data_IF_167370951697
#
_entry.id   IF_167370951697
#
_cell.length_a   1.000
_cell.length_b   1.000
_cell.length_c   1.000
_cell.angle_alpha   90.00
_cell.angle_beta   90.00
_cell.angle_gamma   90.00
#
_symmetry.space_group_name_H-M   'P 1'
#
loop_
_entity.id
_entity.type
_entity.pdbx_description
1 polymer ?
#
# COMPACT_ATOMS: atom_id res chain seq x y z
N UNK A 1 17.63 32.79 -14.86
CA UNK A 1 16.54 31.51 -15.45
C UNK A 1 16.32 30.01 -15.27
N UNK A 2 16.42 29.34 -14.22
CA UNK A 2 16.68 28.04 -14.22
C UNK A 2 15.67 27.23 -15.43
N UNK A 3 16.25 27.06 -16.25
CA UNK A 3 15.31 26.14 -17.02
C UNK A 3 15.33 24.89 -16.31
N UNK A 4 13.89 23.95 -15.52
CA UNK A 4 13.27 23.52 -15.24
C UNK A 4 13.69 22.17 -16.37
N UNK A 5 14.64 21.66 -16.57
CA UNK A 5 15.12 20.30 -17.30
C UNK A 5 14.66 19.63 -16.73
N UNK A 6 13.17 18.99 -17.72
CA UNK A 6 12.16 17.40 -17.20
C UNK A 6 12.81 16.71 -17.46
N UNK A 7 12.49 16.13 -15.94
CA UNK A 7 13.19 14.34 -15.85
C UNK A 7 12.86 13.76 -16.63
N UNK A 8 14.28 13.20 -17.41
CA UNK A 8 13.92 11.95 -17.83
C UNK A 8 13.09 10.54 -17.10
N UNK A 9 13.00 9.20 -18.00
CA UNK A 9 12.48 8.14 -17.39
C UNK A 9 13.29 7.33 -16.01
N UNK A 10 14.96 7.76 -16.52
CA UNK A 10 15.59 6.97 -15.75
C UNK A 10 16.12 8.44 -14.33
N UNK A 11 15.72 9.21 -14.40
CA UNK A 11 15.73 10.13 -13.35
C UNK A 11 14.47 10.03 -12.83
N UNK A 12 13.05 9.83 -13.01
CA UNK A 12 12.43 9.38 -12.39
C UNK A 12 12.28 8.18 -11.38
N UNK A 13 13.16 7.01 -11.86
CA UNK A 13 13.34 5.85 -11.46
C UNK A 13 14.14 5.78 -10.13
N UNK A 14 15.41 6.91 -10.33
CA UNK A 14 16.52 7.38 -9.45
C UNK A 14 15.41 7.75 -8.38
N UNK A 15 14.65 9.06 -8.73
CA UNK A 15 13.77 9.76 -7.61
C UNK A 15 12.73 8.31 -7.01
N UNK A 16 12.53 7.53 -7.60
CA UNK A 16 11.41 6.40 -6.76
C UNK A 16 12.01 5.55 -5.73
N UNK A 17 13.57 5.87 -5.60
CA UNK A 17 14.02 4.94 -4.71
C UNK A 17 13.81 5.64 -3.41
N UNK A 18 13.51 7.09 -2.87
CA UNK A 18 13.04 7.47 -1.62
C UNK A 18 11.97 6.88 -1.11
N UNK A 19 10.99 5.93 -2.19
CA UNK A 19 9.71 5.17 -1.68
C UNK A 19 10.15 4.03 -1.14
N UNK A 20 11.18 3.39 -1.21
CA UNK A 20 11.96 2.18 -0.39
C UNK A 20 12.20 2.30 0.43
N UNK A 21 11.87 1.19 1.21
CA UNK A 21 12.04 0.51 2.33
C UNK A 21 12.69 0.10 2.68
N UNK A 22 13.93 0.28 2.69
CA UNK A 22 15.58 0.18 3.33
C UNK A 22 16.47 1.76 2.99
N UNK A 23 16.89 2.12 3.86
CA UNK A 23 17.86 3.40 4.59
C UNK A 23 19.03 3.60 3.42
N UNK A 24 18.61 3.62 2.22
CA UNK A 24 19.36 4.18 0.71
C UNK A 24 19.19 5.49 1.27
N UNK A 25 20.61 5.82 1.09
CA UNK A 25 20.30 7.68 1.01
C UNK A 25 19.96 8.04 -0.54
N UNK A 26 19.24 8.52 -0.52
CA UNK A 26 18.53 8.86 -2.00
C UNK A 26 18.81 10.33 -2.01
N UNK A 27 19.21 10.91 -3.06
CA UNK A 27 19.46 12.08 -2.99
C UNK A 27 18.26 13.25 -2.77
N UNK A 28 18.23 14.44 -2.04
CA UNK A 28 17.32 15.07 -1.86
C UNK A 28 16.26 14.55 -0.75
N UNK A 29 15.45 15.46 0.01
CA UNK A 29 14.61 14.90 0.94
C UNK A 29 13.29 14.76 -0.02
N UNK A 30 12.33 14.07 0.58
CA UNK A 30 11.18 13.48 0.62
C UNK A 30 10.47 14.81 -0.26
N UNK A 31 10.21 15.88 0.47
CA UNK A 31 9.45 16.82 -0.29
C UNK A 31 9.99 17.45 -1.39
N UNK A 32 11.69 17.60 -1.79
CA UNK A 32 12.23 17.93 -2.77
C UNK A 32 11.60 16.90 -4.04
N UNK A 33 11.78 15.61 -3.69
CA UNK A 33 11.27 14.79 -4.78
C UNK A 33 10.68 14.37 -4.94
N UNK A 34 9.00 14.89 -4.16
CA UNK A 34 7.76 14.91 -4.38
C UNK A 34 7.63 16.55 -5.17
N UNK A 35 7.88 17.47 -4.87
CA UNK A 35 8.12 18.42 -5.90
C UNK A 35 8.30 18.53 -7.17
N UNK A 36 9.71 17.59 -7.37
CA UNK A 36 10.23 17.37 -8.71
C UNK A 36 8.91 16.29 -9.74
N UNK A 37 8.99 15.60 -8.62
CA UNK A 37 7.35 14.53 -9.65
C UNK A 37 6.13 15.13 -9.84
N UNK A 38 5.67 16.25 -9.13
CA UNK A 38 4.41 17.03 -9.22
C UNK A 38 4.70 17.69 -10.17
N UNK A 39 5.47 18.63 -10.26
CA UNK A 39 5.85 18.97 -11.76
C UNK A 39 6.21 18.55 -12.97
N UNK A 40 6.04 17.33 -12.88
CA UNK A 40 6.03 16.90 -14.44
C UNK A 40 4.67 16.64 -14.71
N UNK A 41 3.72 16.67 -14.13
CA UNK A 41 2.21 16.51 -14.59
C UNK A 41 1.88 15.50 -14.51
N UNK A 42 0.43 15.26 -13.85
CA UNK A 42 -0.30 13.65 -13.78
C UNK A 42 -0.43 12.91 -14.95
N UNK A 43 -0.94 14.09 -16.17
CA UNK A 43 -0.99 13.47 -17.27
C UNK A 43 0.16 12.22 -18.09
N UNK A 44 1.52 13.05 -17.71
CA UNK A 44 2.34 12.35 -17.95
C UNK A 44 2.75 11.25 -16.72
N UNK A 45 2.85 11.66 -15.49
CA UNK A 45 3.37 10.94 -14.85
C UNK A 45 2.72 9.08 -14.45
N UNK A 46 1.12 9.60 -14.02
CA UNK A 46 0.80 8.62 -13.53
C UNK A 46 0.91 7.83 -14.99
N UNK A 47 0.33 7.45 -16.22
CA UNK A 47 0.69 6.32 -17.83
C UNK A 47 2.10 6.05 -17.13
N UNK A 48 3.08 6.57 -16.97
CA UNK A 48 4.32 6.67 -16.60
C UNK A 48 4.69 5.26 -15.48
N UNK A 49 4.46 5.89 -14.32
CA UNK A 49 4.34 5.04 -13.05
C UNK A 49 2.91 3.89 -12.98
N UNK A 50 2.24 3.93 -13.67
CA UNK A 50 1.39 2.61 -14.16
C UNK A 50 2.04 2.06 -15.28
N UNK A 51 2.82 2.03 -16.33
CA UNK A 51 3.47 1.13 -16.92
C UNK A 51 4.32 0.52 -15.85
N UNK A 52 5.52 0.85 -14.93
CA UNK A 52 5.98 0.50 -13.97
C UNK A 52 5.13 -0.45 -13.36
N UNK A 53 3.96 0.41 -12.70
CA UNK A 53 3.08 -0.86 -11.86
C UNK A 53 2.90 -2.19 -12.47
N UNK A 54 2.42 -2.18 -13.73
CA UNK A 54 1.77 -3.15 -14.66
C UNK A 54 3.24 -4.14 -14.83
N UNK A 55 4.33 -3.58 -15.02
CA UNK A 55 5.35 -4.74 -15.38
C UNK A 55 5.58 -5.77 -14.46
N UNK A 56 4.93 -6.64 -15.04
CA UNK A 56 5.27 -8.29 -14.18
C UNK A 56 6.74 -8.78 -14.28
N UNK A 57 7.37 -8.44 -15.52
CA UNK A 57 8.49 -9.45 -15.67
C UNK A 57 9.75 -8.10 -15.14
N UNK A 58 9.19 -6.92 -14.50
CA UNK A 58 10.39 -5.71 -14.17
C UNK A 58 10.37 -5.77 -12.62
N UNK A 59 11.45 -4.99 -12.08
CA UNK A 59 11.86 -5.42 -10.68
C UNK A 59 10.65 -4.70 -9.67
N UNK A 60 10.23 -5.93 -8.70
CA UNK A 60 9.39 -5.53 -7.93
C UNK A 60 9.69 -4.37 -6.85
N UNK A 61 10.81 -3.73 -6.94
CA UNK A 61 11.26 -2.67 -6.11
C UNK A 61 10.16 -1.40 -6.66
N UNK A 62 10.82 -1.53 -7.93
CA UNK A 62 9.81 -0.26 -8.92
C UNK A 62 8.68 -0.58 -8.76
N UNK A 63 8.11 -1.27 -8.96
CA UNK A 63 6.37 -1.35 -8.64
C UNK A 63 6.23 -0.74 -7.50
N UNK A 64 6.29 -1.51 -6.72
CA UNK A 64 5.72 -0.72 -5.13
C UNK A 64 6.27 0.84 -4.71
N UNK A 65 7.50 0.85 -5.43
CA UNK A 65 7.88 2.48 -5.72
C UNK A 65 6.79 3.34 -5.65
N UNK A 66 6.88 3.00 -6.94
CA UNK A 66 5.96 3.81 -8.32
C UNK A 66 4.80 3.72 -7.63
N UNK A 67 4.39 2.51 -6.56
CA UNK A 67 2.73 2.79 -6.05
C UNK A 67 2.34 3.44 -4.66
N UNK A 68 3.94 3.37 -4.04
CA UNK A 68 3.81 4.61 -2.93
C UNK A 68 4.13 6.24 -3.30
N UNK A 69 4.75 6.17 -4.66
CA UNK A 69 4.71 7.42 -5.35
C UNK A 69 3.62 7.76 -5.80
N UNK A 70 2.48 6.92 -6.30
CA UNK A 70 1.52 7.80 -7.04
C UNK A 70 0.61 8.11 -5.79
N UNK A 71 0.07 7.05 -4.61
CA UNK A 71 -0.30 7.53 -3.31
C UNK A 71 0.57 8.83 -2.25
N UNK A 72 1.46 9.16 -2.60
CA UNK A 72 1.87 10.60 -2.20
C UNK A 72 1.73 11.60 -3.04
N UNK A 73 1.46 11.25 -4.11
CA UNK A 73 1.27 12.81 -5.13
C UNK A 73 -0.26 12.93 -5.37
N UNK A 74 -1.30 11.59 -5.25
CA UNK A 74 -2.81 12.07 -5.47
C UNK A 74 -2.89 10.71 -4.59
N UNK A 75 -3.12 10.78 -3.34
CA UNK A 75 -3.80 9.62 -2.51
C UNK A 75 -5.47 9.54 -3.36
N UNK A 76 -6.32 9.92 -3.87
CA UNK A 76 -7.55 9.46 -4.02
C UNK A 76 -7.66 9.59 -5.13
N UNK A 77 -6.61 9.34 -6.25
CA UNK A 77 -6.39 9.06 -7.54
C UNK A 77 -5.57 7.62 -7.40
N UNK A 78 -4.51 7.97 -6.55
CA UNK A 78 -4.21 6.81 -6.20
C UNK A 78 -4.74 5.27 -5.74
N UNK A 79 -5.07 5.30 -4.44
CA UNK A 79 -6.37 4.43 -4.60
C UNK A 79 -7.09 3.78 -5.48
N UNK A 80 -7.88 4.47 -6.03
CA UNK A 80 -8.51 4.21 -7.71
C UNK A 80 -7.71 3.35 -8.82
N UNK A 81 -6.65 3.76 -9.02
CA UNK A 81 -5.63 2.93 -9.81
C UNK A 81 -5.11 1.92 -9.06
N UNK A 82 -4.74 1.61 -7.65
CA UNK A 82 -4.24 0.91 -7.06
C UNK A 82 -5.20 -0.32 -6.84
N UNK A 83 -6.92 -0.37 -6.71
CA UNK A 83 -7.58 -1.28 -6.15
C UNK A 83 -7.62 -2.56 -7.05
N UNK A 84 -7.12 -2.33 -8.39
CA UNK A 84 -6.80 -4.01 -9.00
C UNK A 84 -5.63 -4.62 -8.63
N UNK A 85 -4.80 -4.43 -7.95
CA UNK A 85 -3.63 -5.00 -7.70
C UNK A 85 -3.42 -5.45 -6.21
N UNK A 86 -4.80 -5.40 -5.84
CA UNK A 86 -5.31 -6.42 -4.34
C UNK A 86 -5.02 -7.80 -5.28
N UNK A 87 -5.76 -8.17 -6.52
CA UNK A 87 -5.38 -9.40 -6.95
C UNK A 87 -4.13 -9.67 -7.76
N UNK A 88 -3.16 -9.07 -7.44
CA UNK A 88 -1.65 -9.44 -8.09
C UNK A 88 -1.50 -10.98 -8.20
N UNK A 89 -0.55 -11.35 -9.24
CA UNK A 89 0.06 -12.78 -9.11
C UNK A 89 1.26 -12.73 -8.30
N UNK A 90 1.92 -11.96 -7.95
CA UNK A 90 2.99 -11.74 -7.17
C UNK A 90 2.13 -12.03 -5.35
N UNK A 91 2.90 -12.49 -4.76
CA UNK A 91 2.41 -12.57 -3.99
C UNK A 91 3.11 -11.14 -2.46
N UNK A 92 4.13 -10.72 -2.83
CA UNK A 92 5.21 -9.78 -2.57
C UNK A 92 4.26 -8.31 -2.60
N UNK A 93 4.01 -8.48 -4.03
CA UNK A 93 3.39 -6.94 -4.04
C UNK A 93 2.16 -7.01 -3.79
N UNK A 94 1.02 -8.17 -3.36
CA UNK A 94 -0.29 -8.23 -3.32
C UNK A 94 0.21 -7.25 -1.20
N UNK A 95 1.28 -7.98 -1.14
CA UNK A 95 1.33 -7.24 0.31
C UNK A 95 1.89 -6.43 0.58
N UNK A 96 2.68 -5.87 -0.48
CA UNK A 96 3.18 -3.94 -0.47
C UNK A 96 1.32 -3.40 -0.37
N UNK A 97 0.62 -4.13 -1.66
CA UNK A 97 -0.52 -2.95 -1.88
C UNK A 97 -1.42 -3.12 -0.35
N UNK A 98 -1.37 -4.23 0.80
CA UNK A 98 -2.28 -4.11 1.57
C UNK A 98 -1.51 -3.22 2.68
N UNK A 99 -0.32 -3.17 2.61
CA UNK A 99 0.52 -2.65 3.81
C UNK A 99 0.48 -0.90 3.59
N UNK A 100 0.58 -0.67 1.78
CA UNK A 100 0.61 0.87 1.70
C UNK A 100 -1.18 1.38 1.79
N UNK A 101 -1.99 0.50 1.83
CA UNK A 101 -3.47 0.67 2.54
C UNK A 101 -3.62 0.74 4.43
N UNK A 102 -2.23 0.10 4.85
CA UNK A 102 -2.51 0.62 6.41
C UNK A 102 -2.06 2.15 6.44
N UNK A 103 -1.36 2.35 5.82
CA UNK A 103 -0.44 3.83 5.82
C UNK A 103 -1.51 4.56 5.29
N UNK A 104 -1.74 4.47 3.70
CA UNK A 104 -2.87 6.00 3.33
C UNK A 104 -3.90 5.19 3.78
N UNK A 105 -4.82 4.49 4.09
CA UNK A 105 -6.19 4.37 4.85
C UNK A 105 -7.52 4.98 3.51
N UNK A 106 -8.21 4.40 3.00
CA UNK A 106 -9.39 4.71 2.69
C UNK A 106 -10.21 3.70 2.36
N UNK A 107 -11.41 4.31 2.35
CA UNK A 107 -12.76 3.42 2.83
C UNK A 107 -13.43 2.50 1.46
N UNK A 108 -12.57 3.20 0.26
CA UNK A 108 -12.82 2.58 -1.04
C UNK A 108 -12.38 0.70 -1.03
N UNK A 109 -11.22 0.84 0.01
CA UNK A 109 -10.31 -0.84 0.06
C UNK A 109 -11.01 -1.52 0.78
N UNK A 110 -11.89 -1.18 1.63
CA UNK A 110 -12.71 -2.26 2.30
C UNK A 110 -12.87 -3.43 1.99
N UNK A 111 -13.42 -3.73 0.73
CA UNK A 111 -14.07 -4.98 0.50
C UNK A 111 -13.08 -5.67 -0.31
N UNK A 112 -12.26 -5.11 -0.55
CA UNK A 112 -11.00 -5.48 -0.98
C UNK A 112 -9.99 -6.19 0.14
N UNK A 113 -9.84 -5.37 1.32
CA UNK A 113 -9.07 -5.97 2.28
C UNK A 113 -9.71 -6.89 2.93
N UNK A 114 -11.15 -7.23 3.04
CA UNK A 114 -11.98 -8.60 3.49
C UNK A 114 -11.76 -9.51 2.99
N UNK A 115 -11.67 -9.03 1.64
CA UNK A 115 -11.16 -10.54 0.58
C UNK A 115 -9.99 -11.25 0.47
N UNK A 116 -8.74 -10.20 0.68
CA UNK A 116 -7.70 -10.68 1.33
C UNK A 116 -7.31 -11.53 2.63
N UNK A 117 -7.92 -10.64 3.66
CA UNK A 117 -8.25 -11.05 4.74
C UNK A 117 -8.77 -12.76 5.09
N UNK A 118 -9.55 -12.92 3.84
CA UNK A 118 -10.11 -14.48 4.06
C UNK A 118 -9.63 -15.24 3.22
N UNK A 119 -9.19 -14.79 2.16
CA UNK A 119 -8.87 -15.62 1.04
C UNK A 119 -7.46 -15.79 0.13
N UNK A 120 -6.51 -14.73 0.88
CA UNK A 120 -5.55 -14.79 0.12
C UNK A 120 -4.62 -16.21 0.66
N UNK A 121 -4.14 -16.83 -0.41
CA UNK A 121 -2.77 -18.29 0.59
C UNK A 121 -2.35 -18.12 1.36
N UNK A 122 -1.33 -16.77 1.31
CA UNK A 122 -0.08 -16.25 2.40
C UNK A 122 -0.71 -15.86 3.63
N UNK A 123 -0.38 -16.45 4.82
CA UNK A 123 -1.05 -15.96 6.25
C UNK A 123 -0.39 -14.18 6.15
N UNK A 124 0.86 -13.96 5.81
CA UNK A 124 1.33 -12.69 6.04
C UNK A 124 0.54 -12.23 5.13
N UNK A 125 -0.39 -11.95 4.29
CA UNK A 125 -0.67 -11.01 3.33
C UNK A 125 -2.08 -11.12 4.26
N UNK A 126 -3.04 -11.96 4.63
CA UNK A 126 -4.14 -12.27 5.76
C UNK A 126 -3.84 -11.38 6.74
N UNK A 127 -3.02 -11.46 7.75
CA UNK A 127 -2.68 -10.48 8.65
C UNK A 127 -2.27 -9.10 8.46
N UNK A 128 -1.56 -8.85 7.10
CA UNK A 128 -1.55 -7.70 6.84
C UNK A 128 -2.86 -7.01 6.67
N UNK A 129 -3.98 -7.74 5.81
CA UNK A 129 -4.89 -6.96 5.55
C UNK A 129 -6.03 -6.64 6.91
N UNK A 130 -5.98 -7.58 7.60
CA UNK A 130 -6.29 -7.19 9.24
C UNK A 130 -6.00 -5.98 9.61
N UNK A 131 -4.86 -5.93 9.59
CA UNK A 131 -4.03 -5.05 9.86
C UNK A 131 -4.30 -3.56 10.09
N UNK A 132 -4.30 -3.60 8.11
CA UNK A 132 -5.09 -2.48 7.53
C UNK A 132 -6.39 -1.68 7.43
N UNK A 133 -6.96 -3.22 8.58
CA UNK A 133 -8.83 -2.62 8.12
C UNK A 133 -9.02 -1.78 9.71
N UNK A 134 -7.74 -2.12 10.70
CA UNK A 134 -8.09 -1.76 11.51
C UNK A 134 -7.08 -0.42 12.01
N UNK A 135 -6.54 0.09 10.53
CA UNK A 135 -6.16 1.50 10.20
C UNK A 135 -6.85 2.11 9.65
N UNK A 136 -7.46 1.58 8.94
CA UNK A 136 -9.20 2.43 8.32
C UNK A 136 -10.37 2.21 9.36
N UNK A 137 -10.49 1.82 10.60
CA UNK A 137 -11.28 1.84 11.25
C UNK A 137 -12.56 1.76 11.99
N UNK A 138 -13.36 1.26 10.63
CA UNK A 138 -14.63 1.36 10.25
C UNK A 138 -15.40 0.02 11.15
N UNK A 139 -15.70 0.19 12.35
CA UNK A 139 -16.55 -0.18 13.07
C UNK A 139 -17.51 -1.90 12.06
N UNK A 140 -18.40 -1.23 10.95
CA UNK A 140 -18.53 -2.61 10.60
C UNK A 140 -17.64 -3.56 9.78
N UNK A 141 -16.17 -3.13 9.90
CA UNK A 141 -15.24 -4.73 9.85
C UNK A 141 -15.28 -5.62 11.09
N UNK A 142 -15.82 -5.20 12.30
CA UNK A 142 -15.56 -6.10 13.54
C UNK A 142 -16.15 -7.83 12.70
N UNK A 143 -17.61 -7.74 12.38
CA UNK A 143 -17.54 -8.82 12.11
C UNK A 143 -16.99 -10.25 11.32
N UNK A 144 -16.20 -9.64 10.17
CA UNK A 144 -15.35 -9.83 9.58
C UNK A 144 -13.92 -10.11 10.55
N UNK A 145 -13.55 -9.38 11.14
CA UNK A 145 -11.97 -9.47 11.86
C UNK A 145 -12.79 -10.71 13.19
N UNK A 146 -13.80 -10.64 13.51
CA UNK A 146 -14.12 -11.37 14.57
C UNK A 146 -13.84 -13.17 14.04
N UNK A 147 -14.79 -13.15 12.57
CA UNK A 147 -14.72 -14.69 12.16
C UNK A 147 -13.27 -14.82 11.96
N UNK A 148 -11.89 -14.16 11.61
CA UNK A 148 -10.79 -14.47 10.94
C UNK A 148 -10.21 -14.92 12.77
N UNK A 149 -10.53 -14.26 14.02
CA UNK A 149 -9.81 -14.16 15.11
C UNK A 149 -10.16 -15.65 15.24
N UNK A 150 -11.38 -16.59 15.11
CA UNK A 150 -11.97 -17.53 15.58
C UNK A 150 -11.67 -18.71 14.49
N UNK A 151 -11.02 -18.23 13.29
CA UNK A 151 -10.80 -19.40 12.36
C UNK A 151 -9.30 -19.65 11.53
N UNK A 152 -8.25 -18.11 11.66
CA UNK A 152 -7.74 -18.79 11.49
C UNK A 152 -6.00 -18.28 11.83
N UNK A 153 -5.39 -19.16 12.65
CA UNK A 153 -4.53 -19.59 13.40
C UNK A 153 -2.85 -19.74 12.42
N UNK A 154 -3.33 -20.12 11.36
CA UNK A 154 -2.01 -20.13 10.45
C UNK A 154 -0.80 -19.26 10.88
N UNK A 155 -0.03 -19.23 10.93
CA UNK A 155 1.33 -18.57 11.13
C UNK A 155 2.25 -18.37 10.30
N UNK A 156 2.72 -16.94 10.16
CA UNK A 156 3.70 -16.31 9.01
C UNK A 156 5.12 -16.73 9.01
N UNK A 157 6.18 -16.10 8.68
CA UNK A 157 7.70 -17.10 8.81
C UNK A 157 8.01 -15.83 10.00
N UNK A 158 7.36 -14.78 10.71
CA UNK A 158 7.98 -14.49 12.14
C UNK A 158 6.73 -14.39 12.86
N UNK A 159 6.05 -16.14 12.96
CA UNK A 159 5.19 -16.20 14.02
C UNK A 159 4.12 -15.47 14.21
N UNK A 160 3.27 -14.37 13.61
CA UNK A 160 2.52 -13.84 13.45
C UNK A 160 1.10 -14.55 13.04
N UNK A 161 0.04 -14.64 13.35
CA UNK A 161 -1.13 -15.15 12.51
C UNK A 161 -2.12 -14.03 12.32
N UNK A 162 -3.05 -14.56 11.32
CA UNK A 162 -3.94 -13.80 11.09
C UNK A 162 -5.04 -12.91 12.46
N UNK A 163 -5.65 -14.05 12.77
CA UNK A 163 -6.04 -14.47 14.09
C UNK A 163 -5.58 -12.68 14.63
N UNK A 164 -4.24 -12.97 15.51
CA UNK A 164 -3.83 -12.18 16.29
C UNK A 164 -3.66 -10.74 15.85
N UNK A 165 -3.40 -10.70 14.30
CA UNK A 165 -3.69 -9.31 13.80
C UNK A 165 -5.02 -8.93 13.49
N UNK A 166 -6.02 -9.37 13.31
CA UNK A 166 -7.45 -9.22 13.76
C UNK A 166 -7.82 -9.10 15.04
N UNK A 167 -7.60 -9.65 16.29
CA UNK A 167 -7.93 -9.08 17.56
C UNK A 167 -7.44 -7.47 17.31
N UNK A 168 -6.12 -7.56 17.14
CA UNK A 168 -5.19 -6.33 17.30
C UNK A 168 -6.24 -5.13 16.51
N UNK A 169 -6.64 -5.45 15.73
CA UNK A 169 -7.24 -4.55 14.46
C UNK A 169 -9.02 -4.57 15.39
N UNK A 170 -9.52 -5.16 15.58
CA UNK A 170 -11.04 -4.67 16.36
C UNK A 170 -10.58 -4.23 17.80
N UNK A 171 -9.25 -4.31 18.71
CA UNK A 171 -8.99 -2.87 19.81
C UNK A 171 -8.55 -1.83 19.01
N UNK A 172 -8.18 -1.79 18.13
CA UNK A 172 -7.95 -0.22 17.56
C UNK A 172 -9.32 0.29 16.91
N UNK A 173 -10.09 -0.33 16.43
CA UNK A 173 -11.37 -0.23 16.05
C UNK A 173 -12.16 0.76 17.08
N UNK A 174 -12.11 -0.51 18.13
CA UNK A 174 -12.90 -0.40 19.64
C UNK A 174 -12.27 1.24 20.14
N UNK A 175 -10.94 1.50 20.49
CA UNK A 175 -10.74 2.70 21.10
C UNK A 175 -10.94 3.78 20.42
N UNK A 176 -11.02 3.76 18.56
CA UNK A 176 -11.17 4.64 17.81
C UNK A 176 -12.85 5.15 18.13
N UNK A 177 -13.66 4.72 18.11
CA UNK A 177 -14.79 4.94 18.40
C UNK A 177 -15.26 4.81 19.75
N UNK A 178 -14.70 4.77 20.68
CA UNK A 178 -14.75 5.36 22.30
C UNK A 178 -14.09 6.70 22.49
N UNK A 179 -13.49 7.05 21.63
CA UNK A 179 -12.70 8.46 21.55
C UNK A 179 -13.48 9.63 20.78
N UNK A 180 -15.02 9.12 20.16
CA UNK A 180 -15.70 10.28 19.65
C UNK A 180 -16.96 10.23 20.40
#
# INVERSE_FOLDING_TARGET
MMSSQRLNQEQILKYLQVFGGSGRKVEGSLDHVLNELRAIGTDILFPFLMSQINDRNGDINIRCQSSRALLNIDKNKGIELLLPFFNDSDSTFRWDICGLMHEFGDERVIEALINRMKNDPDPQIRGTAAYALGGIGIPDTIPALQETVNNDFESDNLGYSPSFCAESAINEIQKKTDQK
#
